data_IF_988058681629
#
_entry.id   IF_988058681629
#
_cell.length_a   1.000
_cell.length_b   1.000
_cell.length_c   1.000
_cell.angle_alpha   90.00
_cell.angle_beta   90.00
_cell.angle_gamma   90.00
#
_symmetry.space_group_name_H-M   'P 1'
#
loop_
_entity.id
_entity.type
_entity.pdbx_description
1 polymer ?
#
# COMPACT_ATOMS: atom_id res chain seq x y z
N UNK A 1 24.78 -16.20 22.09
CA UNK A 1 25.59 -15.87 20.85
C UNK A 1 24.38 -14.80 20.30
N UNK A 2 24.99 -13.17 20.36
CA UNK A 2 24.50 -12.27 19.94
C UNK A 2 24.66 -12.16 18.46
N UNK A 3 23.35 -12.46 17.99
CA UNK A 3 22.60 -12.44 16.86
C UNK A 3 22.91 -10.75 16.04
N UNK A 4 23.98 -10.85 14.86
CA UNK A 4 23.92 -9.71 14.21
C UNK A 4 22.91 -8.75 13.97
N UNK A 5 22.72 -7.29 14.41
CA UNK A 5 21.65 -6.69 13.54
C UNK A 5 21.43 -6.74 12.30
N UNK A 6 20.12 -7.15 12.41
CA UNK A 6 19.49 -7.61 10.71
C UNK A 6 19.64 -5.94 9.95
N UNK A 7 20.07 -5.69 8.84
CA UNK A 7 20.18 -4.42 8.30
C UNK A 7 18.59 -3.99 7.87
N UNK A 8 17.64 -3.10 7.95
CA UNK A 8 16.61 -3.34 7.55
C UNK A 8 16.77 -2.64 5.52
N UNK A 9 15.66 -3.54 5.56
CA UNK A 9 14.98 -3.47 3.84
C UNK A 9 14.28 -2.22 3.66
N UNK A 10 14.80 -1.21 2.99
CA UNK A 10 13.92 -0.44 2.42
C UNK A 10 13.46 -0.78 1.05
N UNK A 11 11.78 -0.44 0.61
CA UNK A 11 11.54 -0.34 -0.41
C UNK A 11 10.91 0.89 -1.21
N UNK A 12 10.92 1.22 -2.45
CA UNK A 12 9.73 2.58 -2.74
C UNK A 12 8.88 2.27 -4.14
N UNK A 13 7.85 3.14 -3.74
CA UNK A 13 7.36 3.18 -4.71
C UNK A 13 7.06 4.83 -5.94
N UNK A 14 7.51 5.20 -6.68
CA UNK A 14 7.57 6.41 -7.42
C UNK A 14 6.28 6.28 -8.46
N UNK A 15 5.21 7.54 -7.94
CA UNK A 15 4.39 8.10 -8.73
C UNK A 15 5.01 9.14 -9.78
N UNK A 16 4.57 9.22 -11.12
CA UNK A 16 5.19 9.95 -11.82
C UNK A 16 4.31 10.79 -13.43
N UNK A 17 2.73 10.46 -12.83
CA UNK A 17 1.95 10.35 -13.73
C UNK A 17 1.20 11.92 -13.22
N UNK A 18 -0.25 12.03 -13.18
CA UNK A 18 -1.34 13.23 -12.67
C UNK A 18 -0.93 12.88 -11.12
N UNK A 19 -0.75 11.50 -10.32
CA UNK A 19 -0.41 11.67 -8.97
C UNK A 19 0.94 11.37 -8.65
N UNK A 20 2.03 12.63 -8.29
CA UNK A 20 3.13 12.66 -8.24
C UNK A 20 4.12 12.46 -6.82
N UNK A 21 5.02 11.93 -6.56
CA UNK A 21 5.88 11.45 -5.26
C UNK A 21 6.47 10.26 -5.35
N UNK A 22 6.09 9.77 -3.71
CA UNK A 22 6.72 8.61 -3.62
C UNK A 22 6.34 8.34 -2.29
N UNK A 23 6.14 7.05 -2.10
CA UNK A 23 5.97 5.87 -0.83
C UNK A 23 6.98 5.30 -0.59
N UNK A 24 7.26 5.32 0.78
CA UNK A 24 8.79 4.81 1.26
C UNK A 24 8.32 3.95 1.83
N UNK A 25 8.80 2.57 1.91
CA UNK A 25 8.45 1.40 3.13
C UNK A 25 10.05 1.24 3.80
N UNK A 26 9.67 1.25 5.24
CA UNK A 26 11.59 0.72 5.97
C UNK A 26 10.49 0.05 7.16
N UNK A 27 11.63 -1.47 6.90
CA UNK A 27 11.31 -2.40 8.58
C UNK A 27 11.89 -1.41 9.65
N UNK A 28 11.37 -2.37 10.45
CA UNK A 28 11.45 -1.50 11.78
C UNK A 28 12.97 -2.23 12.19
N UNK A 29 14.22 -2.11 13.33
CA UNK A 29 14.97 -2.79 13.30
C UNK A 29 14.71 -4.26 13.90
N UNK A 30 13.14 -4.41 14.65
CA UNK A 30 12.77 -5.62 15.39
C UNK A 30 12.01 -6.70 14.33
N UNK A 31 12.20 -5.76 12.78
CA UNK A 31 11.36 -6.26 12.04
C UNK A 31 9.73 -7.22 12.27
N UNK A 32 9.48 -6.13 13.25
CA UNK A 32 7.48 -6.47 14.10
C UNK A 32 6.68 -5.66 12.90
N UNK A 33 7.05 -4.23 12.08
CA UNK A 33 6.41 -3.36 11.96
C UNK A 33 7.11 -2.56 10.17
N UNK A 34 6.40 -2.35 9.47
CA UNK A 34 7.35 -1.67 8.25
C UNK A 34 6.19 -0.07 8.69
N UNK A 35 7.47 1.28 8.53
CA UNK A 35 7.15 2.33 8.40
C UNK A 35 6.93 2.96 7.15
N UNK A 36 5.74 3.40 6.53
CA UNK A 36 5.26 3.33 5.50
C UNK A 36 4.95 5.58 5.63
N UNK A 37 6.01 6.02 4.78
CA UNK A 37 5.88 7.56 4.43
C UNK A 37 5.49 7.97 3.24
N UNK A 38 4.82 8.11 3.02
CA UNK A 38 4.09 9.13 1.92
C UNK A 38 4.25 10.85 2.03
N UNK A 39 5.06 11.01 0.33
CA UNK A 39 5.14 12.24 -0.06
C UNK A 39 4.59 12.36 -1.48
N UNK A 40 3.29 12.55 -1.71
CA UNK A 40 2.19 12.25 -2.55
C UNK A 40 1.53 13.55 -2.98
N UNK A 41 1.27 14.15 -4.00
CA UNK A 41 0.86 15.00 -4.46
C UNK A 41 0.12 14.46 -5.82
N UNK A 42 -1.59 16.19 -5.81
CA UNK A 42 -2.04 15.50 -7.23
C UNK A 42 -3.52 15.05 -7.42
N UNK A 43 -3.48 15.09 -5.38
CA UNK A 43 -5.12 13.85 -5.14
C UNK A 43 -5.96 15.03 -5.06
N UNK A 44 -7.31 14.66 -5.33
CA UNK A 44 -8.35 15.59 -4.90
C UNK A 44 -8.09 16.19 -3.22
N UNK A 45 -8.32 17.48 -2.97
CA UNK A 45 -8.20 18.24 -1.95
C UNK A 45 -9.20 17.58 -0.78
N UNK A 46 -8.71 17.40 0.42
CA UNK A 46 -9.23 17.06 1.64
C UNK A 46 -10.53 15.87 1.57
N UNK A 47 -9.88 14.58 1.02
CA UNK A 47 -10.37 13.34 0.19
C UNK A 47 -9.76 12.50 1.42
N UNK A 48 -10.48 11.22 1.05
CA UNK A 48 -10.19 9.78 1.67
C UNK A 48 -9.82 9.04 0.30
N UNK A 49 -8.83 8.30 -0.05
CA UNK A 49 -8.65 7.57 -0.91
C UNK A 49 -8.40 5.64 -0.68
N UNK A 50 -8.91 5.19 -0.95
CA UNK A 50 -8.53 3.41 -1.12
C UNK A 50 -7.10 3.33 -1.81
N UNK A 51 -5.98 2.70 -0.69
CA UNK A 51 -4.81 2.70 -0.94
C UNK A 51 -3.98 1.11 -0.47
N UNK A 52 -4.39 -0.18 -1.60
CA UNK A 52 -3.77 -1.02 -1.71
C UNK A 52 -2.81 -1.29 -2.19
N UNK A 53 -1.93 -2.61 -1.32
CA UNK A 53 -0.60 -3.18 -2.45
C UNK A 53 -1.16 -4.27 -3.29
N UNK A 54 -1.40 -4.59 -4.56
CA UNK A 54 -2.05 -5.12 -5.10
C UNK A 54 -1.25 -6.45 -5.71
N UNK A 55 -1.45 -7.47 -6.41
CA UNK A 55 -0.93 -8.62 -6.56
C UNK A 55 0.83 -8.84 -7.03
N UNK A 56 0.27 -7.97 -8.07
CA UNK A 56 1.82 -8.11 -9.49
C UNK A 56 1.76 -6.18 -9.53
N UNK A 57 3.84 -6.28 -9.91
CA UNK A 57 4.05 -4.96 -10.47
C UNK A 57 3.98 -4.94 -11.75
N UNK A 58 3.20 -5.20 -12.38
CA UNK A 58 2.87 -5.20 -14.10
C UNK A 58 1.69 -4.06 -14.46
N UNK A 59 2.48 -3.01 -14.84
CA UNK A 59 2.35 -1.95 -15.36
C UNK A 59 1.70 -2.30 -17.48
N UNK A 60 1.64 -3.09 -17.85
CA UNK A 60 1.65 -3.09 -19.52
C UNK A 60 0.29 -3.00 -19.55
N UNK A 61 -1.16 -3.23 -18.89
CA UNK A 61 -2.16 -2.45 -18.73
C UNK A 61 -2.42 -1.73 -17.76
N UNK A 62 -1.53 0.00 -17.68
CA UNK A 62 -1.75 0.68 -16.61
C UNK A 62 -2.00 -0.05 -15.21
N UNK A 63 -2.74 0.29 -14.82
CA UNK A 63 -3.07 0.07 -13.06
C UNK A 63 -3.66 -1.30 -13.30
N UNK A 64 -4.49 -2.29 -14.30
CA UNK A 64 -5.79 -3.38 -14.40
C UNK A 64 -4.46 -4.33 -13.84
N UNK A 65 -3.58 -4.21 -14.69
CA UNK A 65 -2.63 -5.64 -15.09
C UNK A 65 -1.93 -5.70 -13.76
N UNK A 66 -2.06 -5.00 -12.22
CA UNK A 66 -1.72 -4.97 -11.01
C UNK A 66 -2.57 -6.17 -10.28
N UNK A 67 -3.77 -6.75 -10.87
CA UNK A 67 -4.61 -7.53 -10.72
C UNK A 67 -5.26 -7.43 -9.30
N UNK A 68 -5.78 -8.61 -8.54
CA UNK A 68 -6.56 -8.18 -7.32
C UNK A 68 -5.44 -7.41 -6.05
N UNK A 69 -5.84 -7.15 -4.83
CA UNK A 69 -5.43 -7.02 -3.85
C UNK A 69 -4.51 -8.07 -3.08
N UNK A 70 -3.41 -7.57 -2.86
CA UNK A 70 -2.41 -9.40 -2.75
C UNK A 70 -3.47 -9.23 -1.12
N UNK A 71 -3.43 -10.83 -1.53
CA UNK A 71 -4.14 -11.79 -0.44
C UNK A 71 -4.19 -12.70 -0.24
N UNK A 72 -2.65 -12.99 0.24
CA UNK A 72 -1.84 -14.66 0.04
C UNK A 72 -2.61 -15.47 1.42
N UNK A 73 -4.04 -15.07 2.37
CA UNK A 73 -3.69 -15.97 3.63
C UNK A 73 -5.52 -16.06 2.85
N UNK A 74 -6.12 -15.81 1.49
CA UNK A 74 -7.36 -16.04 1.62
C UNK A 74 -8.48 -15.21 2.34
N UNK A 75 -8.28 -14.19 2.74
CA UNK A 75 -9.28 -13.51 3.89
C UNK A 75 -9.93 -12.51 3.31
N UNK A 76 -11.14 -12.12 3.64
CA UNK A 76 -11.80 -10.84 3.19
C UNK A 76 -11.17 -9.50 3.22
N UNK A 77 -11.92 -8.44 2.47
CA UNK A 77 -11.22 -7.35 2.58
C UNK A 77 -11.13 -7.15 4.14
N UNK A 78 -10.28 -5.71 4.78
CA UNK A 78 -10.70 -4.65 5.35
C UNK A 78 -9.75 -3.84 5.59
N UNK A 79 -9.22 -3.68 7.21
CA UNK A 79 -8.60 -2.36 7.24
C UNK A 79 -7.43 -2.76 8.10
N UNK A 80 -6.34 -1.74 8.31
CA UNK A 80 -5.29 -2.15 9.02
C UNK A 80 -5.28 -2.16 10.30
N UNK A 81 -5.61 -2.86 11.34
CA UNK A 81 -5.64 -3.69 12.42
C UNK A 81 -6.78 -4.38 12.96
N UNK A 82 -7.74 -4.37 11.86
CA UNK A 82 -8.79 -5.77 11.41
C UNK A 82 -8.29 -7.27 11.75
N UNK A 83 -8.79 -7.72 11.99
CA UNK A 83 -8.43 -9.81 12.09
C UNK A 83 -8.82 -10.10 10.65
N UNK A 84 -9.73 -9.72 10.00
CA UNK A 84 -10.19 -10.42 8.44
C UNK A 84 -9.67 -9.05 7.66
N UNK A 85 -8.41 -8.84 7.11
CA UNK A 85 -8.42 -8.17 5.97
C UNK A 85 -6.70 -8.74 4.95
N UNK A 86 -6.46 -8.24 3.32
CA UNK A 86 -5.72 -9.19 2.68
C UNK A 86 -4.42 -7.62 3.34
N UNK A 87 -3.53 -9.07 2.86
CA UNK A 87 -2.12 -8.27 3.49
C UNK A 87 -1.63 -7.17 2.74
N UNK A 88 -2.42 -6.76 1.55
CA UNK A 88 -2.53 -5.19 0.74
C UNK A 88 -3.67 -3.97 1.49
N UNK A 89 -3.92 -4.88 2.38
CA UNK A 89 -5.31 -3.71 2.49
C UNK A 89 -4.36 -2.65 3.97
N UNK A 90 -4.11 -1.09 3.28
CA UNK A 90 -3.76 -0.25 4.21
C UNK A 90 -4.74 0.65 4.43
N UNK A 91 -5.79 0.58 3.89
CA UNK A 91 -6.81 1.44 4.53
C UNK A 91 -7.00 2.48 3.33
N UNK A 92 -7.33 3.83 4.19
CA UNK A 92 -7.09 5.18 3.49
C UNK A 92 -6.34 5.95 3.86
N UNK A 93 -5.54 6.76 2.75
CA UNK A 93 -4.71 8.04 2.47
C UNK A 93 -5.74 8.82 2.82
N UNK A 94 -5.41 10.04 3.51
CA UNK A 94 -5.91 11.13 3.91
C UNK A 94 -5.06 12.61 3.05
N UNK A 95 -5.60 13.57 2.39
CA UNK A 95 -5.09 14.41 1.42
C UNK A 95 -5.35 15.68 1.99
N UNK A 96 -4.16 16.86 2.16
CA UNK A 96 -4.64 18.60 3.18
C UNK A 96 -5.49 19.12 2.09
N UNK A 97 -5.62 20.22 1.91
CA UNK A 97 -6.78 21.15 1.26
C UNK A 97 -5.70 21.46 -0.22
N UNK A 98 -4.16 21.06 -0.34
CA UNK A 98 -3.68 21.32 -1.71
C UNK A 98 -3.54 19.68 -2.35
N UNK A 99 -3.88 18.69 -1.69
CA UNK A 99 -4.37 17.26 -2.29
C UNK A 99 -3.41 17.00 -2.54
N UNK A 100 -2.79 16.80 -0.98
CA UNK A 100 -0.87 16.58 -0.52
C UNK A 100 -1.28 15.12 0.52
N UNK A 101 -0.74 14.14 0.48
CA UNK A 101 -0.81 13.24 1.14
C UNK A 101 1.03 13.12 1.81
N UNK A 102 1.37 13.44 2.73
CA UNK A 102 2.47 14.08 3.30
C UNK A 102 2.66 13.39 4.78
N UNK A 103 2.71 12.10 5.17
CA UNK A 103 2.85 11.77 6.59
C UNK A 103 3.24 9.95 6.84
N UNK A 104 3.52 9.93 8.32
CA UNK A 104 3.84 8.33 8.34
C UNK A 104 2.99 7.51 8.65
N UNK A 105 2.79 6.37 8.69
CA UNK A 105 2.12 5.29 9.46
C UNK A 105 2.72 4.22 9.74
N UNK A 106 2.25 3.43 10.16
CA UNK A 106 2.95 1.99 10.57
C UNK A 106 2.33 0.65 9.93
N UNK A 107 2.24 -0.15 9.56
CA UNK A 107 1.30 -1.57 9.80
C UNK A 107 3.13 -2.94 10.00
N UNK A 108 2.13 -3.89 10.33
CA UNK A 108 2.59 -4.97 10.71
C UNK A 108 2.46 -6.14 10.15
N UNK A 109 1.39 -6.09 9.34
CA UNK A 109 1.03 -7.38 8.54
C UNK A 109 1.86 -7.38 7.27
N UNK A 110 2.37 -5.93 6.85
CA UNK A 110 3.05 -6.43 5.66
C UNK A 110 4.54 -6.60 5.64
N UNK A 111 5.37 -7.68 4.72
CA UNK A 111 7.01 -7.05 5.00
C UNK A 111 7.41 -7.22 3.67
N UNK A 112 8.72 -7.14 3.92
CA UNK A 112 9.50 -6.49 2.76
C UNK A 112 10.39 -7.84 2.69
N UNK A 113 10.71 -9.06 3.38
CA UNK A 113 11.62 -9.55 2.99
C UNK A 113 10.69 -11.39 3.43
N UNK A 114 11.15 -12.55 2.88
CA UNK A 114 10.66 -13.77 3.23
C UNK A 114 9.83 -13.67 2.22
N UNK A 115 8.53 -15.11 2.05
CA UNK A 115 8.08 -15.49 0.85
C UNK A 115 6.24 -15.37 1.46
N UNK A 116 6.11 -14.95 2.11
CA UNK A 116 4.36 -14.51 2.27
C UNK A 116 3.82 -13.43 2.49
N UNK A 117 4.24 -12.56 3.07
CA UNK A 117 3.01 -10.95 2.79
C UNK A 117 4.29 -10.67 2.42
N UNK A 118 5.32 -10.64 1.62
CA UNK A 118 6.63 -9.96 1.21
C UNK A 118 5.95 -9.28 -0.18
N UNK A 119 5.93 -7.69 0.03
CA UNK A 119 5.40 -6.56 -0.75
C UNK A 119 6.70 -6.47 -1.86
N UNK A 120 7.93 -6.41 -2.02
CA UNK A 120 8.78 -6.41 -2.95
C UNK A 120 8.31 -6.65 -4.50
N UNK A 121 8.27 -5.93 -5.44
CA UNK A 121 8.05 -6.26 -6.55
C UNK A 121 6.02 -6.33 -7.48
N UNK A 122 5.30 -5.88 -5.89
CA UNK A 122 3.96 -5.97 -6.05
C UNK A 122 4.01 -4.15 -6.71
N UNK A 123 2.13 -4.16 -6.66
CA UNK A 123 1.77 -3.10 -7.31
C UNK A 123 1.50 -2.01 -6.03
N UNK A 124 1.40 -0.83 -6.30
CA UNK A 124 1.07 -0.31 -5.30
C UNK A 124 -0.59 0.80 -5.78
N UNK A 125 -1.40 1.27 -5.31
CA UNK A 125 -2.54 1.20 -5.96
C UNK A 125 -3.38 2.59 -5.01
N UNK A 126 -3.68 3.68 -5.55
CA UNK A 126 -4.23 4.43 -4.98
C UNK A 126 -5.75 4.59 -5.64
N UNK A 127 -6.71 4.73 -4.82
CA UNK A 127 -7.95 4.59 -5.16
C UNK A 127 -9.00 5.99 -5.24
N UNK A 128 -10.07 5.67 -6.27
CA UNK A 128 -10.58 7.63 -6.64
C UNK A 128 -11.32 7.45 -5.01
N UNK A 129 -11.99 6.69 -4.41
CA UNK A 129 -13.10 6.86 -4.07
C UNK A 129 -12.56 6.54 -2.11
N UNK A 130 -12.64 6.85 -0.91
CA UNK A 130 -12.49 6.07 0.29
C UNK A 130 -12.95 4.42 0.46
N UNK A 131 -11.88 4.23 0.95
CA UNK A 131 -12.14 2.37 1.38
C UNK A 131 -13.05 2.57 2.32
N UNK A 132 -14.35 1.35 2.24
CA UNK A 132 -15.26 1.26 3.55
C UNK A 132 -15.05 0.12 4.32
N UNK A 133 -13.59 -0.23 4.30
CA UNK A 133 -13.21 -1.23 5.13
C UNK A 133 -13.59 -2.80 5.13
N UNK A 134 -14.48 -3.11 4.19
CA UNK A 134 -15.63 -4.46 3.89
C UNK A 134 -16.85 -3.99 4.91
N UNK A 135 -16.74 -3.03 5.23
CA UNK A 135 -18.18 -2.41 6.48
C UNK A 135 -19.14 -1.94 5.98
N UNK A 136 -19.23 -1.34 4.06
CA UNK A 136 -20.18 -0.61 3.64
C UNK A 136 -21.43 -1.18 2.79
N UNK A 137 -21.71 -2.39 2.83
CA UNK A 137 -22.76 -2.95 2.75
C UNK A 137 -22.46 -3.13 1.07
N UNK A 138 -21.69 -2.93 0.08
CA UNK A 138 -21.57 -2.84 -0.69
C UNK A 138 -21.59 -4.24 -1.76
N UNK A 139 -21.94 -4.29 -2.82
CA UNK A 139 -21.50 -6.14 -3.20
C UNK A 139 -20.08 -6.36 -3.66
N UNK A 140 -19.39 -4.81 -3.23
CA UNK A 140 -17.58 -5.04 -3.64
C UNK A 140 -16.77 -4.98 -2.05
N UNK A 141 -17.96 -4.63 -1.22
CA UNK A 141 -17.23 -4.53 -0.14
C UNK A 141 -16.05 -4.84 0.33
N UNK A 142 -16.61 -6.10 0.75
CA UNK A 142 -15.53 -7.70 1.19
C UNK A 142 -13.87 -7.99 -0.15
N UNK A 143 -14.03 -7.54 -0.65
CA UNK A 143 -13.05 -7.57 -2.04
C UNK A 143 -12.90 -6.44 -2.46
N UNK A 144 -12.84 -5.45 -2.15
CA UNK A 144 -12.53 -3.95 -2.93
C UNK A 144 -12.89 -3.14 -1.84
N UNK A 145 -13.34 -3.22 -0.98
CA UNK A 145 -13.56 -1.55 -0.23
C UNK A 145 -14.15 -1.00 -0.80
N UNK A 146 -15.20 -1.06 -1.52
CA UNK A 146 -15.87 -0.16 -2.68
C UNK A 146 -15.23 0.84 -3.00
N UNK A 147 -13.98 0.86 -3.37
CA UNK A 147 -12.67 2.05 -3.46
C UNK A 147 -13.09 2.64 -4.88
N UNK A 148 -13.29 2.32 -5.68
CA UNK A 148 -13.79 2.98 -6.97
C UNK A 148 -12.39 2.89 -7.65
N UNK A 149 -11.98 3.46 -8.78
CA UNK A 149 -11.29 3.42 -10.31
C UNK A 149 -9.91 3.38 -9.28
N UNK A 150 -8.97 2.75 -9.77
CA UNK A 150 -7.70 3.21 -9.69
C UNK A 150 -6.66 3.89 -10.91
N UNK A 151 -6.50 5.19 -9.78
CA UNK A 151 -6.37 6.81 -10.40
C UNK A 151 -5.11 7.01 -10.37
N UNK A 152 -4.25 6.22 -9.49
CA UNK A 152 -2.31 5.82 -9.81
C UNK A 152 -2.01 4.16 -9.13
N UNK A 153 -0.70 4.51 -9.74
CA UNK A 153 -0.38 2.94 -9.40
C UNK A 153 1.30 3.08 -9.78
N UNK A 154 1.84 2.38 -9.02
CA UNK A 154 3.30 2.57 -8.97
C UNK A 154 3.63 0.88 -8.21
N UNK A 155 5.07 0.44 -9.12
CA UNK A 155 5.81 -0.61 -8.74
C UNK A 155 6.94 -0.71 -7.54
N UNK A 156 6.54 -1.78 -6.78
CA UNK A 156 7.24 -1.28 -5.02
C UNK A 156 8.71 -2.31 -5.16
N UNK A 157 9.75 -1.22 -5.42
CA UNK A 157 11.12 -2.13 -5.49
C UNK A 157 11.99 -1.97 -4.59
N UNK A 158 13.19 -2.09 -4.30
CA UNK A 158 14.02 -1.31 -3.99
C UNK A 158 14.40 -0.47 -3.61
N UNK A 159 14.73 0.54 -2.61
CA UNK A 159 15.20 1.42 -2.30
C UNK A 159 17.32 1.69 -2.35
N UNK A 160 17.25 2.49 -3.25
CA UNK A 160 19.01 2.94 -3.37
C UNK A 160 19.25 2.63 -1.67
N UNK A 161 19.12 3.01 -1.09
CA UNK A 161 19.51 3.28 0.44
C UNK A 161 19.93 1.59 0.96
N UNK A 162 19.39 0.69 0.09
CA UNK A 162 19.91 -0.51 1.00
C UNK A 162 21.16 -0.99 0.58
N UNK A 163 21.97 0.09 -0.61
CA UNK A 163 22.92 -0.78 -1.57
C UNK A 163 24.04 0.50 -0.80
#
# INVERSE_FOLDING_TARGET
MTSKPIKPIQAIAVFNDTIKGTVKFTESNDNKKVKIELNLSGLKPNSLHGFHVHEAGDLTDKCTSMCAHFNPYGLTHGCPGMKNRHVGDLGNINTNNKGDAKYVFYDDVIKLRGSKANIIGRGLVIHEDPDDCGQGGQPDSLTTGHAGKRIGCAVIGYSKDNF
#
